data_IF_247978101172
#
_entry.id   IF_247978101172
#
_cell.length_a   1.000
_cell.length_b   1.000
_cell.length_c   1.000
_cell.angle_alpha   90.00
_cell.angle_beta   90.00
_cell.angle_gamma   90.00
#
_symmetry.space_group_name_H-M   'P 1'
#
loop_
_entity.id
_entity.type
_entity.pdbx_description
1 polymer ?
#
# COMPACT_ATOMS: atom_id res chain seq x y z
N UNK A 1 32.63 -4.70 -51.42
CA UNK A 1 32.36 -5.64 -49.64
C UNK A 1 31.37 -4.49 -49.08
N UNK A 2 30.56 -4.74 -48.69
CA UNK A 2 29.02 -4.40 -48.28
C UNK A 2 29.07 -4.50 -47.01
N UNK A 3 29.03 -2.97 -45.91
CA UNK A 3 28.92 -3.24 -43.94
C UNK A 3 27.28 -3.04 -44.00
N UNK A 4 26.96 -4.11 -43.27
CA UNK A 4 26.00 -4.37 -42.45
C UNK A 4 25.96 -3.60 -41.20
N UNK A 5 24.60 -3.05 -41.01
CA UNK A 5 24.42 -2.19 -40.12
C UNK A 5 23.40 -3.09 -39.60
N UNK A 6 23.80 -3.53 -38.30
CA UNK A 6 23.26 -4.78 -37.33
C UNK A 6 22.14 -2.92 -36.37
N UNK A 7 20.90 -3.04 -36.89
CA UNK A 7 20.60 -2.87 -35.67
C UNK A 7 19.86 -3.20 -34.68
N UNK A 8 20.58 -2.68 -33.28
CA UNK A 8 20.01 -3.32 -32.35
C UNK A 8 18.40 -2.92 -31.73
N UNK A 9 17.59 -3.35 -32.11
CA UNK A 9 16.12 -2.95 -31.14
C UNK A 9 16.28 -3.42 -29.76
N UNK A 10 15.70 -2.30 -29.22
CA UNK A 10 15.73 -1.98 -27.91
C UNK A 10 14.32 -3.06 -27.47
N UNK A 11 14.53 -3.72 -27.10
CA UNK A 11 13.66 -5.04 -26.47
C UNK A 11 13.98 -4.00 -25.16
N UNK A 12 12.45 -3.25 -24.49
CA UNK A 12 12.09 -2.75 -23.30
C UNK A 12 11.27 -4.00 -22.64
N UNK A 13 12.34 -4.24 -21.65
CA UNK A 13 11.61 -5.35 -20.88
C UNK A 13 10.51 -4.67 -20.17
N UNK A 14 9.37 -5.43 -19.71
CA UNK A 14 8.29 -4.32 -18.88
C UNK A 14 8.89 -4.45 -17.15
N UNK A 15 8.84 -3.51 -17.06
CA UNK A 15 8.77 -3.21 -15.95
C UNK A 15 8.20 -4.07 -14.48
N UNK A 16 9.26 -5.41 -14.39
CA UNK A 16 8.66 -6.42 -12.94
C UNK A 16 8.22 -4.82 -11.61
N UNK A 17 6.77 -5.54 -11.03
CA UNK A 17 6.72 -4.55 -10.07
C UNK A 17 7.78 -5.76 -9.11
N UNK A 18 8.48 -4.76 -8.00
CA UNK A 18 9.73 -5.08 -7.15
C UNK A 18 9.14 -5.19 -5.80
N UNK A 19 8.13 -6.24 -6.12
CA UNK A 19 7.48 -6.01 -4.51
C UNK A 19 7.25 -7.90 -4.33
N UNK A 20 7.09 -8.57 -3.28
CA UNK A 20 7.27 -9.97 -3.02
C UNK A 20 5.46 -10.41 -3.96
N UNK A 21 5.52 -11.67 -4.12
CA UNK A 21 4.59 -12.52 -5.21
C UNK A 21 3.07 -12.27 -4.43
N UNK A 22 3.30 -12.68 -2.96
CA UNK A 22 2.09 -12.81 -2.02
C UNK A 22 1.52 -11.70 -1.71
N UNK A 23 1.93 -10.47 -2.12
CA UNK A 23 0.96 -8.83 -2.74
C UNK A 23 0.45 -8.42 -3.57
N UNK A 24 0.33 -9.60 -4.00
CA UNK A 24 -0.53 -9.69 -5.61
C UNK A 24 -1.76 -9.70 -5.85
N UNK A 25 -2.65 -10.79 -4.63
CA UNK A 25 -3.92 -10.72 -4.41
C UNK A 25 -4.63 -9.00 -3.45
N UNK A 26 -3.58 -8.34 -3.03
CA UNK A 26 -4.24 -7.66 -2.17
C UNK A 26 -3.70 -6.24 -3.28
N UNK A 27 -2.95 -6.11 -4.01
CA UNK A 27 -2.69 -4.64 -5.24
C UNK A 27 -3.61 -5.31 -6.41
N UNK A 28 -4.02 -6.52 -7.00
CA UNK A 28 -4.61 -6.47 -8.12
C UNK A 28 -5.77 -7.37 -7.84
N UNK A 29 -7.25 -6.77 -8.16
CA UNK A 29 -8.70 -7.09 -7.93
C UNK A 29 -9.29 -8.00 -8.68
N UNK A 30 -8.24 -8.89 -9.69
CA UNK A 30 -8.20 -9.76 -10.58
C UNK A 30 -8.01 -11.13 -9.85
N UNK A 31 -6.75 -10.97 -8.71
CA UNK A 31 -6.20 -12.28 -7.99
C UNK A 31 -7.48 -11.88 -7.02
N UNK A 32 -7.85 -13.24 -6.75
CA UNK A 32 -8.40 -14.06 -5.18
C UNK A 32 -7.65 -14.11 -4.42
N UNK A 33 -8.18 -13.77 -3.06
CA UNK A 33 -7.55 -13.50 -1.86
C UNK A 33 -7.07 -14.93 -1.30
N UNK A 34 -5.82 -15.06 -0.71
CA UNK A 34 -5.76 -16.40 -0.12
C UNK A 34 -6.25 -16.99 0.64
N UNK A 35 -6.70 -18.26 0.93
CA UNK A 35 -7.04 -18.72 2.46
C UNK A 35 -6.04 -19.05 3.54
N UNK A 36 -6.52 -19.18 4.25
CA UNK A 36 -5.41 -20.06 5.44
C UNK A 36 -4.93 -20.94 5.16
N UNK A 37 -5.50 -22.36 4.56
CA UNK A 37 -4.59 -23.30 4.09
C UNK A 37 -3.72 -22.65 2.71
N UNK A 38 -4.09 -22.47 2.21
CA UNK A 38 -2.66 -21.91 0.65
C UNK A 38 -1.94 -21.41 1.30
N UNK A 39 -1.86 -20.21 2.56
CA UNK A 39 -1.31 -19.07 3.13
C UNK A 39 -0.03 -20.17 4.05
N UNK A 40 -0.31 -21.17 4.66
CA UNK A 40 0.10 -22.04 5.29
C UNK A 40 1.61 -23.04 4.87
N UNK A 41 0.99 -23.03 3.34
CA UNK A 41 1.53 -24.27 2.72
C UNK A 41 2.44 -22.89 1.58
N UNK A 42 2.68 -21.74 1.97
CA UNK A 42 3.62 -21.27 1.57
C UNK A 42 5.46 -21.18 2.11
N UNK A 43 5.29 -21.77 3.35
CA UNK A 43 6.35 -21.97 4.53
C UNK A 43 6.89 -20.60 4.28
N UNK A 44 6.81 -19.22 3.75
CA UNK A 44 7.37 -18.39 4.29
C UNK A 44 6.77 -17.03 5.27
N UNK A 45 6.65 -17.98 5.78
CA UNK A 45 5.28 -17.53 6.99
C UNK A 45 5.40 -18.21 8.54
N UNK A 46 5.74 -17.38 9.29
CA UNK A 46 5.50 -18.12 11.00
C UNK A 46 4.10 -17.53 11.52
N UNK A 47 3.76 -18.09 12.13
CA UNK A 47 2.97 -17.93 13.26
C UNK A 47 3.48 -17.23 14.20
N UNK A 48 2.59 -16.07 14.66
CA UNK A 48 2.88 -14.51 15.64
C UNK A 48 1.70 -14.01 16.20
N UNK A 49 0.75 -14.69 16.49
CA UNK A 49 -0.50 -14.37 17.34
C UNK A 49 0.35 -14.51 18.68
N UNK A 50 -0.39 -13.42 19.25
CA UNK A 50 -0.01 -13.07 21.38
C UNK A 50 -1.20 -14.04 21.52
N UNK A 51 -2.65 -13.98 21.35
CA UNK A 51 -3.64 -14.52 22.00
C UNK A 51 -4.22 -15.64 20.76
N UNK A 52 -4.42 -17.12 20.98
CA UNK A 52 -4.46 -18.11 21.14
C UNK A 52 -5.96 -17.87 20.22
N UNK A 53 -6.99 -17.13 20.10
CA UNK A 53 -8.25 -16.47 19.38
C UNK A 53 -8.09 -15.92 17.73
N UNK A 54 -6.48 -15.86 17.76
CA UNK A 54 -6.19 -14.61 16.48
C UNK A 54 -5.04 -15.54 16.00
N UNK A 55 -5.37 -15.25 14.46
CA UNK A 55 -4.57 -16.21 13.57
C UNK A 55 -4.04 -15.13 12.66
N UNK A 56 -2.61 -15.00 12.94
CA UNK A 56 -1.45 -13.48 12.82
C UNK A 56 -0.13 -14.59 12.37
N UNK A 57 0.04 -14.45 11.10
CA UNK A 57 1.33 -14.78 10.51
C UNK A 57 2.41 -13.35 10.39
N UNK A 58 3.25 -13.36 10.17
CA UNK A 58 4.51 -12.82 10.06
C UNK A 58 5.87 -13.60 9.11
N UNK A 59 5.65 -12.11 8.07
CA UNK A 59 7.23 -12.93 6.99
C UNK A 59 8.32 -11.91 7.89
N UNK A 60 9.56 -12.69 7.03
CA UNK A 60 10.86 -12.00 7.37
C UNK A 60 10.59 -10.13 6.54
N UNK A 61 11.62 -9.75 7.12
CA UNK A 61 11.86 -8.58 5.66
C UNK A 61 11.99 -8.18 4.68
N UNK A 62 11.24 -7.92 4.07
CA UNK A 62 11.56 -7.68 2.58
C UNK A 62 11.38 -6.01 1.73
N UNK A 63 11.75 -6.00 0.47
CA UNK A 63 11.75 -4.63 0.00
C UNK A 63 9.88 -4.57 -0.72
N UNK A 64 9.37 -3.51 0.07
CA UNK A 64 8.07 -3.29 -1.04
C UNK A 64 8.70 -2.20 -2.16
N UNK A 65 9.10 -2.26 -3.30
CA UNK A 65 9.57 -1.35 -3.92
C UNK A 65 11.09 -1.44 -3.56
N UNK A 66 11.67 0.19 -2.83
CA UNK A 66 12.75 0.55 -2.29
C UNK A 66 12.92 0.80 -1.02
N UNK A 67 11.47 0.34 -0.20
CA UNK A 67 11.07 0.87 1.37
C UNK A 67 11.29 -0.87 1.93
N UNK A 68 12.45 -1.12 3.20
CA UNK A 68 12.04 -2.42 3.64
C UNK A 68 11.04 -2.58 4.33
N UNK A 69 10.46 -3.67 4.70
CA UNK A 69 9.27 -3.94 5.52
C UNK A 69 9.04 -4.85 5.84
N UNK A 70 8.57 -5.21 6.67
CA UNK A 70 7.95 -6.49 7.12
C UNK A 70 6.09 -6.52 7.26
N UNK A 71 6.23 -7.61 6.80
CA UNK A 71 4.04 -7.69 6.55
C UNK A 71 3.67 -8.97 7.44
N UNK A 72 2.74 -8.66 7.79
CA UNK A 72 1.65 -9.25 9.02
C UNK A 72 0.27 -9.47 8.01
N UNK A 73 -0.44 -10.87 8.54
CA UNK A 73 -1.77 -10.92 7.88
C UNK A 73 -2.61 -11.42 8.65
N UNK A 74 -3.96 -11.59 9.21
CA UNK A 74 -4.69 -11.90 10.11
C UNK A 74 -5.79 -12.11 9.11
N UNK A 75 -6.42 -13.75 9.64
CA UNK A 75 -6.89 -14.45 9.37
C UNK A 75 -8.57 -14.56 10.24
N UNK A 76 -9.78 -14.63 9.92
CA UNK A 76 -11.14 -14.53 10.42
C UNK A 76 -11.77 -15.74 9.73
N UNK A 77 -12.23 -16.89 10.40
CA UNK A 77 -12.79 -17.91 9.71
C UNK A 77 -12.19 -18.47 8.13
N UNK A 78 -11.14 -18.12 8.11
CA UNK A 78 -10.44 -18.90 7.00
C UNK A 78 -10.16 -17.92 6.31
N UNK A 79 -11.04 -16.52 5.81
CA UNK A 79 -10.74 -15.72 5.00
C UNK A 79 -9.33 -14.51 5.69
N UNK A 80 -8.64 -14.07 4.57
CA UNK A 80 -8.00 -12.88 5.50
C UNK A 80 -8.97 -11.56 5.73
N UNK A 81 -8.32 -10.96 6.30
CA UNK A 81 -8.96 -9.65 6.78
C UNK A 81 -8.14 -8.74 6.87
N UNK A 82 -7.08 -8.96 7.18
CA UNK A 82 -6.03 -7.70 7.36
C UNK A 82 -4.99 -8.13 6.89
N UNK A 83 -4.28 -7.49 5.43
CA UNK A 83 -2.81 -7.74 5.57
C UNK A 83 -2.23 -6.12 5.95
N UNK A 84 -0.61 -5.99 6.54
CA UNK A 84 -0.38 -4.76 7.69
C UNK A 84 0.91 -5.16 7.31
N UNK A 85 1.79 -3.81 6.26
CA UNK A 85 3.42 -3.98 6.59
C UNK A 85 3.56 -2.77 7.48
N UNK A 86 4.70 -3.24 8.01
CA UNK A 86 5.28 -2.36 9.08
C UNK A 86 6.54 -2.12 8.69
N UNK A 87 6.98 -0.71 9.45
CA UNK A 87 8.59 -0.04 9.36
C UNK A 87 8.40 0.82 10.47
N UNK A 88 9.61 1.61 10.77
CA UNK A 88 9.81 2.48 11.61
C UNK A 88 9.53 3.57 10.67
N UNK A 89 8.92 4.94 11.40
CA UNK A 89 8.72 5.97 10.71
C UNK A 89 9.88 7.06 10.15
N UNK A 90 10.02 7.28 8.91
CA UNK A 90 11.06 8.13 9.03
C UNK A 90 9.78 9.05 7.43
N UNK A 91 10.24 10.20 7.40
CA UNK A 91 9.72 11.21 6.42
C UNK A 91 10.15 10.45 4.88
N UNK A 92 10.97 9.91 4.57
CA UNK A 92 11.57 9.38 3.32
C UNK A 92 10.22 8.29 3.13
N UNK A 93 10.44 7.18 4.14
CA UNK A 93 9.81 6.18 3.68
C UNK A 93 8.42 6.57 3.77
N UNK A 94 7.64 7.43 4.45
CA UNK A 94 6.27 7.60 4.21
C UNK A 94 6.06 8.54 3.45
N UNK A 95 7.30 9.42 2.38
CA UNK A 95 7.45 9.68 0.71
C UNK A 95 7.14 8.55 0.14
N UNK A 96 7.98 7.22 -0.04
CA UNK A 96 8.36 6.18 -0.80
C UNK A 96 6.88 5.34 -0.78
N UNK A 97 6.06 5.25 0.35
CA UNK A 97 5.27 4.13 0.42
C UNK A 97 4.24 5.03 -0.06
N UNK A 98 3.75 6.78 -0.31
CA UNK A 98 2.86 7.19 -0.99
C UNK A 98 3.02 6.83 -2.38
N UNK A 99 4.10 6.82 -3.03
CA UNK A 99 4.40 6.91 -4.47
C UNK A 99 4.68 5.05 -4.89
N UNK A 100 4.61 4.37 -4.04
CA UNK A 100 4.67 3.02 -3.92
C UNK A 100 2.60 2.69 -4.11
N UNK A 101 2.20 3.29 -3.44
CA UNK A 101 0.41 2.67 -3.66
C UNK A 101 0.10 3.60 -4.92
N UNK A 102 0.56 4.91 -5.25
CA UNK A 102 0.57 5.19 -7.00
C UNK A 102 1.09 4.74 -7.88
N UNK A 103 2.28 4.01 -7.66
CA UNK A 103 2.32 3.00 -9.04
C UNK A 103 1.95 1.65 -9.18
N UNK A 104 1.50 1.47 -7.41
CA UNK A 104 0.35 0.31 -7.80
C UNK A 104 -1.27 0.32 -8.30
N UNK A 105 -1.32 1.54 -8.36
CA UNK A 105 -2.89 2.52 -9.58
C UNK A 105 -3.97 3.06 -8.46
N UNK A 106 -2.92 2.96 -7.12
CA UNK A 106 -3.96 3.53 -6.09
C UNK A 106 -3.87 5.07 -5.91
N UNK A 107 -5.20 5.48 -5.03
CA UNK A 107 -5.33 6.70 -5.56
C UNK A 107 -5.57 7.33 -4.44
N UNK A 108 -5.41 8.83 -4.05
CA UNK A 108 -5.89 9.13 -2.63
C UNK A 108 -7.16 9.41 -2.49
N UNK A 109 -7.91 9.07 -1.77
CA UNK A 109 -9.57 9.51 -1.64
C UNK A 109 -9.56 10.79 -0.54
N UNK A 110 -9.04 10.58 0.93
CA UNK A 110 -9.14 11.43 1.72
C UNK A 110 -7.46 11.39 2.89
N UNK A 111 -7.41 12.41 3.45
CA UNK A 111 -6.07 12.65 3.80
C UNK A 111 -6.89 13.23 5.25
N UNK A 112 -6.31 12.57 6.60
CA UNK A 112 -6.15 13.43 7.87
C UNK A 112 -5.37 12.86 8.58
N UNK A 113 -4.42 14.59 8.76
CA UNK A 113 -3.39 15.09 9.46
C UNK A 113 -3.51 16.03 10.98
N UNK A 114 -3.64 15.13 12.11
CA UNK A 114 -3.77 15.51 13.37
C UNK A 114 -5.48 15.87 13.25
N UNK A 115 -6.24 17.26 13.42
CA UNK A 115 -7.47 17.00 13.73
C UNK A 115 -7.24 17.44 12.39
N UNK A 116 -6.96 17.92 10.87
CA UNK A 116 -7.38 18.58 9.72
C UNK A 116 -7.82 17.25 9.02
N UNK A 117 -8.51 17.52 8.03
CA UNK A 117 -8.97 16.35 7.04
C UNK A 117 -9.11 17.39 5.65
N UNK A 118 -8.72 16.85 4.65
CA UNK A 118 -9.15 17.28 3.30
C UNK A 118 -9.68 15.88 2.73
N UNK A 119 -10.44 16.29 2.49
CA UNK A 119 -11.17 15.13 1.39
C UNK A 119 -11.09 14.96 -0.27
N UNK A 120 -10.81 14.36 -1.16
CA UNK A 120 -10.40 14.68 -2.54
C UNK A 120 -11.84 14.54 -2.94
N UNK A 121 -12.52 13.76 -2.72
CA UNK A 121 -14.29 13.57 -3.61
C UNK A 121 -14.84 14.64 -3.41
N UNK A 122 -14.67 15.40 -1.98
CA UNK A 122 -15.53 16.43 -1.66
C UNK A 122 -15.19 17.72 -2.62
N UNK A 123 -14.07 18.08 -2.73
CA UNK A 123 -13.16 19.12 -3.40
C UNK A 123 -13.49 19.38 -4.98
N UNK A 124 -13.90 17.55 -5.80
CA UNK A 124 -13.90 17.22 -6.91
C UNK A 124 -15.52 17.87 -7.27
N UNK A 125 -16.41 17.97 -6.65
CA UNK A 125 -17.55 18.56 -7.01
C UNK A 125 -17.79 19.82 -7.63
N UNK A 126 -16.82 20.76 -7.07
CA UNK A 126 -16.59 22.06 -7.62
C UNK A 126 -15.48 22.29 -7.90
N UNK A 127 -14.58 21.70 -9.02
CA UNK A 127 -12.83 22.19 -9.01
C UNK A 127 -12.59 21.51 -9.79
N UNK A 128 -11.57 21.50 -10.91
CA UNK A 128 -10.39 20.96 -12.27
C UNK A 128 -9.65 19.92 -10.99
N UNK A 129 -9.70 18.58 -11.63
CA UNK A 129 -8.27 17.94 -10.96
C UNK A 129 -7.35 18.32 -10.62
N UNK A 130 -6.86 19.40 -11.23
CA UNK A 130 -5.37 20.06 -11.22
C UNK A 130 -5.67 20.88 -9.94
N UNK A 131 -6.84 21.79 -9.36
CA UNK A 131 -6.30 22.72 -8.38
C UNK A 131 -7.14 21.81 -7.30
N UNK A 132 -7.84 20.70 -7.54
CA UNK A 132 -7.36 19.30 -6.24
C UNK A 132 -6.28 19.14 -5.81
N UNK A 133 -5.29 18.62 -7.02
CA UNK A 133 -3.86 18.28 -6.78
C UNK A 133 -3.28 19.16 -6.20
N UNK A 134 -3.27 20.05 -6.52
CA UNK A 134 -2.46 21.72 -5.96
C UNK A 134 -2.87 21.45 -4.47
N UNK A 135 -4.23 21.51 -4.31
CA UNK A 135 -4.81 21.91 -2.76
C UNK A 135 -4.33 20.85 -2.18
N UNK A 136 -4.67 19.67 -2.28
CA UNK A 136 -3.88 18.48 -1.58
C UNK A 136 -2.76 18.54 -1.10
N UNK A 137 -1.78 18.95 -2.53
CA UNK A 137 0.11 19.15 -2.31
C UNK A 137 0.08 20.13 -0.63
N UNK A 138 -0.94 21.28 -1.00
CA UNK A 138 -1.01 22.62 0.14
C UNK A 138 -0.82 22.30 1.51
N UNK A 139 -2.22 20.87 1.46
CA UNK A 139 -2.62 20.89 2.56
C UNK A 139 -1.44 20.04 2.96
N UNK A 140 -0.69 18.77 2.61
CA UNK A 140 0.34 18.13 3.35
C UNK A 140 1.46 18.98 3.43
N UNK A 141 1.93 19.61 2.78
CA UNK A 141 3.16 20.78 2.74
C UNK A 141 3.25 21.23 4.23
N UNK A 142 1.65 22.01 4.28
CA UNK A 142 1.32 23.01 5.94
C UNK A 142 0.72 21.89 6.73
N UNK A 143 0.65 21.14 6.93
CA UNK A 143 1.03 19.71 8.06
C UNK A 143 2.16 18.80 8.19
N UNK A 144 3.25 18.66 7.12
CA UNK A 144 3.88 18.04 6.89
C UNK A 144 4.57 17.20 8.56
N UNK A 145 4.96 18.52 9.33
CA UNK A 145 5.41 17.71 10.94
C UNK A 145 4.88 17.83 12.27
N UNK A 146 3.27 17.37 11.53
CA UNK A 146 1.67 17.25 12.25
C UNK A 146 1.54 15.56 12.58
N UNK A 147 1.46 15.28 13.61
CA UNK A 147 1.04 13.51 13.72
C UNK A 147 -0.51 13.46 14.48
N UNK A 148 -1.40 12.82 14.25
CA UNK A 148 -0.98 11.32 13.19
C UNK A 148 -1.03 11.53 12.02
N UNK A 149 -1.01 10.47 11.40
CA UNK A 149 -1.45 10.75 9.79
C UNK A 149 -1.98 9.61 9.15
N UNK A 150 -3.24 9.77 8.91
CA UNK A 150 -3.59 8.94 7.63
C UNK A 150 -4.64 9.59 7.04
N UNK A 151 -3.76 8.24 5.56
CA UNK A 151 -4.29 8.22 4.14
C UNK A 151 -5.09 6.88 3.62
N UNK A 152 -6.54 7.63 2.98
CA UNK A 152 -6.99 6.90 2.69
C UNK A 152 -6.88 6.77 1.60
N UNK A 153 -6.76 5.27 0.41
CA UNK A 153 -6.60 5.05 -0.59
C UNK A 153 -7.59 3.83 -1.39
N UNK A 154 -7.91 4.30 -2.67
CA UNK A 154 -8.38 3.33 -3.37
C UNK A 154 -7.93 3.15 -4.65
N UNK A 155 -8.40 1.73 -4.99
CA UNK A 155 -8.13 1.35 -6.76
C UNK A 155 -9.57 -0.11 -7.19
N UNK A 156 -10.78 0.28 -7.75
CA UNK A 156 -11.20 -0.47 -8.27
C UNK A 156 -11.38 -1.43 -7.68
N UNK A 157 -12.27 -0.53 -6.27
CA UNK A 157 -12.95 -1.53 -4.56
C UNK A 157 -11.77 -1.74 -3.87
N UNK A 158 -10.16 -2.20 -4.33
CA UNK A 158 -9.69 -2.46 -3.07
C UNK A 158 -9.51 -0.88 -2.29
N UNK A 159 -9.45 -1.17 -0.65
CA UNK A 159 -9.10 -0.06 -0.20
C UNK A 159 -7.53 -0.41 0.91
N UNK A 160 -6.88 1.30 0.72
CA UNK A 160 -5.81 0.53 1.79
C UNK A 160 -5.42 2.00 2.27
N UNK A 161 -5.16 1.86 3.70
CA UNK A 161 -5.00 2.79 4.38
C UNK A 161 -3.34 2.65 4.92
N UNK A 162 -2.70 3.89 5.04
CA UNK A 162 -1.56 4.73 5.21
C UNK A 162 -1.48 5.21 6.15
N UNK A 163 -0.68 5.05 6.78
CA UNK A 163 -1.14 5.40 8.68
C UNK A 163 0.59 5.26 9.59
N UNK A 164 0.56 6.34 9.88
CA UNK A 164 1.55 6.68 11.04
C UNK A 164 1.31 7.37 12.32
N UNK A 165 1.69 7.73 13.47
CA UNK A 165 1.63 7.99 14.78
C UNK A 165 2.69 9.07 14.99
N UNK A 166 4.45 9.32 13.88
CA UNK A 166 5.18 9.55 14.03
C UNK A 166 6.49 9.08 14.53
N UNK A 167 6.52 7.45 14.75
CA UNK A 167 7.48 6.68 15.71
C UNK A 167 6.91 5.61 14.74
N UNK A 168 6.16 4.84 13.96
CA UNK A 168 5.35 3.61 13.27
C UNK A 168 4.73 4.22 11.97
N UNK A 169 5.18 3.42 10.95
CA UNK A 169 4.11 3.16 9.70
C UNK A 169 3.02 2.01 9.53
N UNK A 170 2.26 1.74 9.27
CA UNK A 170 1.36 1.15 8.84
C UNK A 170 0.89 1.14 7.69
N UNK A 171 1.12 0.40 6.65
CA UNK A 171 0.03 0.66 4.77
C UNK A 171 -1.06 -1.49 5.75
N UNK A 172 -2.11 -0.61 5.68
CA UNK A 172 -3.25 -1.77 6.07
C UNK A 172 -4.02 -1.69 4.61
N UNK A 173 -3.89 -3.00 3.95
CA UNK A 173 -4.92 -3.47 3.25
C UNK A 173 -6.25 -4.22 3.69
N UNK A 174 -7.42 -3.68 3.48
CA UNK A 174 -8.98 -4.01 4.63
C UNK A 174 -9.31 -5.08 3.24
N UNK A 175 -9.90 -6.07 3.36
CA UNK A 175 -10.51 -7.02 2.18
C UNK A 175 -11.69 -7.02 3.06
N UNK A 176 -12.42 -6.74 4.41
CA UNK A 176 -13.76 -6.66 4.47
C UNK A 176 -13.82 -5.40 4.99
N UNK A 177 -14.66 -4.61 3.76
CA UNK A 177 -15.10 -3.37 4.34
C UNK A 177 -15.76 -3.58 5.83
N UNK A 178 -15.75 -3.25 6.82
CA UNK A 178 -16.51 -2.84 8.09
C UNK A 178 -17.33 -1.54 8.13
N UNK A 179 -18.29 -1.77 7.04
CA UNK A 179 -19.20 -0.53 7.16
C UNK A 179 -20.00 -0.40 8.68
N UNK A 180 -18.76 0.82 9.68
CA UNK A 180 -19.36 1.34 10.59
C UNK A 180 -18.20 2.10 11.14
#
# INVERSE_FOLDING_TARGET
MGKWLLWFGLFSLPAQAVHEDFLLPFLNPNHALPTLSEWQESHQWLECAEESDQLRWCSDEFYYYSTLVWASIRFMNEQPVMLVLHLTYSAHDWSQLQLALRRDGFQVDRVQIAEAIFSVDDQRNDKTSSDVDRQLILFLNHHAHRFPKRQQWSMSGRHVELLTDGKDIEVRWLTVIDND
#
